data_IF_475077398633
#
_entry.id   IF_475077398633
#
_cell.length_a   1.000
_cell.length_b   1.000
_cell.length_c   1.000
_cell.angle_alpha   90.00
_cell.angle_beta   90.00
_cell.angle_gamma   90.00
#
_symmetry.space_group_name_H-M   'P 1'
#
loop_
_entity.id
_entity.type
_entity.pdbx_description
1 polymer ?
#
# COMPACT_ATOMS: atom_id res chain seq x y z
N UNK A 1 5.17 6.70 -5.87
CA UNK A 1 6.47 6.51 -6.42
C UNK A 1 7.52 7.43 -5.71
N UNK A 2 7.31 6.54 -4.27
CA UNK A 2 7.99 6.36 -3.10
C UNK A 2 9.26 5.18 -3.04
N UNK A 3 9.38 4.40 -3.16
CA UNK A 3 10.24 2.83 -3.53
C UNK A 3 11.63 3.24 -4.18
N UNK A 4 11.62 4.00 -5.00
CA UNK A 4 13.20 3.90 -6.09
C UNK A 4 14.08 4.76 -5.37
N UNK A 5 13.84 5.46 -4.39
CA UNK A 5 14.70 6.30 -3.74
C UNK A 5 15.22 5.85 -2.17
N UNK A 6 14.86 4.79 -1.90
CA UNK A 6 15.18 4.41 -0.20
C UNK A 6 16.72 4.81 0.36
N UNK A 7 17.38 3.70 -0.76
CA UNK A 7 19.08 3.88 -0.94
C UNK A 7 19.22 5.49 -0.47
N UNK A 8 19.17 6.02 -1.73
CA UNK A 8 19.64 7.21 -1.96
C UNK A 8 19.03 8.61 -0.66
N UNK A 9 17.57 8.39 -0.18
CA UNK A 9 17.31 8.78 1.08
C UNK A 9 17.89 8.65 2.31
N UNK A 10 18.06 7.54 2.39
CA UNK A 10 19.28 6.87 3.39
C UNK A 10 20.77 7.44 3.44
N UNK A 11 21.66 7.38 2.01
CA UNK A 11 22.52 8.00 1.93
C UNK A 11 22.57 9.52 2.15
N UNK A 12 21.44 10.11 1.69
CA UNK A 12 21.28 11.88 2.02
C UNK A 12 20.91 11.84 3.75
N UNK A 13 20.33 11.17 4.23
CA UNK A 13 19.72 10.91 5.40
C UNK A 13 21.83 10.69 6.36
N UNK A 14 22.35 10.13 5.95
CA UNK A 14 23.49 10.21 6.40
C UNK A 14 24.25 11.20 6.42
N UNK A 15 24.15 12.42 5.33
CA UNK A 15 24.72 13.61 4.85
C UNK A 15 24.03 14.16 5.91
N UNK A 16 22.79 14.69 6.04
CA UNK A 16 22.23 15.12 7.31
C UNK A 16 22.51 15.03 8.77
N UNK A 17 22.49 13.67 8.82
CA UNK A 17 23.21 13.67 10.48
C UNK A 17 24.67 13.91 10.68
N UNK A 18 25.45 14.48 9.52
CA UNK A 18 26.66 14.60 9.87
C UNK A 18 26.61 16.44 10.06
N UNK A 19 26.24 16.71 9.47
CA UNK A 19 25.70 18.37 9.98
C UNK A 19 25.37 18.11 11.00
N UNK A 20 24.05 17.31 11.49
CA UNK A 20 22.93 17.36 12.85
C UNK A 20 23.82 17.06 14.26
N UNK A 21 24.74 16.08 13.70
CA UNK A 21 25.82 15.30 15.13
C UNK A 21 26.15 16.88 15.71
N UNK A 22 27.09 18.12 14.85
CA UNK A 22 27.79 18.76 15.95
C UNK A 22 27.10 19.54 16.48
N UNK A 23 25.87 20.47 15.75
CA UNK A 23 24.43 20.72 17.08
C UNK A 23 24.03 20.23 17.50
N UNK A 24 23.85 18.79 17.58
CA UNK A 24 23.44 18.40 18.66
C UNK A 24 24.16 17.84 19.74
N UNK A 25 25.55 17.89 19.66
CA UNK A 25 26.78 18.13 20.74
C UNK A 25 26.92 19.25 21.05
N UNK A 26 26.46 20.44 20.96
CA UNK A 26 26.10 21.26 21.53
C UNK A 26 24.96 21.50 22.62
N UNK A 27 23.93 21.02 21.97
CA UNK A 27 22.66 20.49 22.96
C UNK A 27 22.96 19.96 24.34
N UNK A 28 24.09 19.46 24.14
CA UNK A 28 24.31 18.47 25.14
C UNK A 28 25.23 19.58 26.75
N UNK A 29 25.79 20.54 25.90
CA UNK A 29 26.63 22.27 26.50
C UNK A 29 25.63 22.42 27.58
N UNK A 30 24.28 22.32 27.25
CA UNK A 30 23.31 23.33 27.43
C UNK A 30 22.37 22.46 28.37
N UNK A 31 22.94 21.26 28.56
CA UNK A 31 21.79 20.79 29.88
C UNK A 31 22.23 21.14 31.40
N UNK A 32 21.50 22.16 31.60
CA UNK A 32 22.00 22.15 33.13
C UNK A 32 20.95 21.68 34.43
N UNK A 33 21.32 20.60 34.56
CA UNK A 33 21.11 20.30 35.76
C UNK A 33 19.99 19.41 36.13
N UNK A 34 18.65 18.95 34.88
CA UNK A 34 17.99 17.81 35.18
C UNK A 34 18.38 16.81 33.68
N UNK A 35 19.09 16.06 33.90
CA UNK A 35 19.55 14.93 33.10
C UNK A 35 18.94 14.96 32.25
N UNK A 36 19.92 14.98 30.59
CA UNK A 36 19.30 14.13 29.36
C UNK A 36 18.08 14.47 28.81
N UNK A 37 17.83 15.61 29.14
CA UNK A 37 16.31 15.98 29.05
C UNK A 37 15.50 15.62 27.54
N UNK A 38 14.55 15.71 27.26
CA UNK A 38 13.77 15.03 26.04
C UNK A 38 13.92 15.44 25.00
N UNK A 39 14.87 17.09 25.37
CA UNK A 39 15.38 17.41 23.55
C UNK A 39 16.63 16.54 23.37
N UNK A 40 17.13 15.82 24.24
CA UNK A 40 18.68 14.88 23.34
C UNK A 40 17.65 14.34 22.79
N UNK A 41 16.72 13.13 23.47
CA UNK A 41 16.02 12.31 23.61
C UNK A 41 15.78 11.80 21.73
N UNK A 42 15.46 13.06 21.20
CA UNK A 42 15.24 12.77 19.52
C UNK A 42 16.18 12.57 18.49
N UNK A 43 17.30 12.64 19.25
CA UNK A 43 18.44 12.61 18.66
C UNK A 43 19.42 11.26 18.63
N UNK A 44 19.22 11.10 19.35
CA UNK A 44 19.25 9.25 20.03
C UNK A 44 18.16 8.47 18.73
N UNK A 45 17.16 8.63 18.99
CA UNK A 45 16.07 7.84 17.93
C UNK A 45 17.03 8.07 16.46
N UNK A 46 17.17 9.31 16.06
CA UNK A 46 17.21 9.98 14.67
C UNK A 46 18.90 8.83 14.37
N UNK A 47 19.60 8.94 14.91
CA UNK A 47 20.39 7.94 14.97
C UNK A 47 20.19 7.04 15.24
N UNK A 48 19.93 6.01 15.39
CA UNK A 48 19.25 4.64 15.52
C UNK A 48 18.70 4.56 14.61
N UNK A 49 17.92 5.37 13.89
CA UNK A 49 17.26 5.47 12.61
C UNK A 49 18.02 5.13 11.37
N UNK A 50 19.20 6.16 11.45
CA UNK A 50 20.01 5.94 10.47
C UNK A 50 21.29 5.05 10.37
N UNK A 51 21.82 4.45 11.48
CA UNK A 51 22.54 3.34 11.50
C UNK A 51 21.70 1.92 11.10
N UNK A 52 20.89 1.53 12.12
CA UNK A 52 19.87 0.39 11.67
C UNK A 52 19.23 0.60 10.40
N UNK A 53 18.97 1.18 9.71
CA UNK A 53 18.56 1.22 8.45
C UNK A 53 18.48 -0.14 7.29
N UNK A 54 19.94 -0.06 7.17
CA UNK A 54 20.66 -0.74 6.41
C UNK A 54 20.58 -2.33 6.83
N UNK A 55 21.20 -2.56 8.21
CA UNK A 55 20.66 -4.04 8.43
C UNK A 55 19.29 -4.19 8.27
N UNK A 56 18.35 -3.47 8.76
CA UNK A 56 16.50 -3.51 8.57
C UNK A 56 16.12 -3.47 6.85
N UNK A 57 17.01 -3.49 6.07
CA UNK A 57 16.79 -3.62 4.97
C UNK A 57 17.23 -4.47 4.87
N UNK A 58 17.81 -5.37 4.96
CA UNK A 58 18.94 -6.76 4.84
C UNK A 58 17.60 -7.83 4.89
N UNK A 59 17.38 -7.43 6.46
CA UNK A 59 16.11 -8.28 7.22
C UNK A 59 14.74 -8.33 6.30
N UNK A 60 14.78 -6.96 5.77
CA UNK A 60 13.46 -6.62 4.64
C UNK A 60 13.69 -7.40 3.63
N UNK A 61 14.34 -7.91 2.98
CA UNK A 61 15.44 -8.43 1.78
C UNK A 61 14.81 -10.07 1.79
N UNK A 62 14.82 -10.68 3.37
CA UNK A 62 15.10 -12.20 3.32
C UNK A 62 13.15 -12.50 3.64
N UNK A 63 12.90 -11.64 4.22
CA UNK A 63 11.34 -11.13 4.65
C UNK A 63 10.34 -11.59 3.22
N UNK A 64 11.19 -10.43 2.46
CA UNK A 64 10.77 -10.44 0.71
C UNK A 64 10.81 -11.32 -0.01
N UNK A 65 11.99 -11.71 0.38
CA UNK A 65 12.07 -13.44 -0.46
C UNK A 65 11.51 -14.74 0.30
N UNK A 66 11.42 -14.33 1.05
CA UNK A 66 9.84 -15.73 1.50
C UNK A 66 8.93 -15.26 1.17
N UNK A 67 8.16 -13.72 1.37
CA UNK A 67 6.98 -13.56 0.59
C UNK A 67 6.50 -14.00 -0.91
N UNK A 68 8.11 -13.47 -1.74
CA UNK A 68 7.67 -14.10 -2.93
C UNK A 68 7.50 -15.58 -3.01
N UNK A 69 8.21 -16.58 -2.41
CA UNK A 69 7.89 -17.76 -2.34
C UNK A 69 6.43 -17.95 -2.21
N UNK A 70 5.90 -18.05 -0.85
CA UNK A 70 4.67 -18.23 -0.46
C UNK A 70 3.33 -17.22 -1.39
N UNK A 71 3.70 -16.20 -1.44
CA UNK A 71 2.73 -15.17 -2.58
C UNK A 71 3.47 -15.81 -4.38
N UNK A 72 3.82 -16.22 -4.81
CA UNK A 72 4.74 -16.94 -6.36
C UNK A 72 3.89 -18.20 -5.94
N UNK A 73 3.81 -18.93 -5.01
CA UNK A 73 3.54 -20.19 -4.55
C UNK A 73 1.44 -20.06 -4.80
N UNK A 74 1.03 -19.07 -4.51
CA UNK A 74 -0.24 -18.91 -4.68
C UNK A 74 -1.13 -18.33 -5.89
N UNK A 75 -0.29 -17.49 -6.53
CA UNK A 75 -1.01 -17.17 -7.94
C UNK A 75 -0.47 -18.52 -8.99
N UNK A 76 0.58 -19.18 -8.63
CA UNK A 76 0.85 -20.46 -9.18
C UNK A 76 -0.26 -21.07 -9.40
N UNK A 77 -0.66 -21.38 -8.30
CA UNK A 77 -1.98 -22.64 -7.95
C UNK A 77 -3.00 -22.45 -8.61
N UNK A 78 -3.44 -20.85 -8.54
CA UNK A 78 -4.84 -20.31 -9.31
C UNK A 78 -4.14 -19.89 -10.63
N UNK A 79 -3.11 -19.92 -11.24
CA UNK A 79 -2.98 -20.18 -12.53
C UNK A 79 -3.23 -21.47 -13.18
N UNK A 80 -2.92 -22.55 -12.26
CA UNK A 80 -2.78 -23.84 -12.59
C UNK A 80 -4.02 -24.15 -12.87
N UNK A 81 -5.40 -23.82 -12.15
CA UNK A 81 -6.75 -23.92 -12.24
C UNK A 81 -7.07 -23.70 -13.38
N UNK A 82 -6.88 -22.15 -13.57
CA UNK A 82 -7.11 -21.89 -14.97
C UNK A 82 -6.85 -22.10 -16.20
N UNK A 83 -5.42 -22.57 -16.29
CA UNK A 83 -4.76 -23.12 -17.43
C UNK A 83 -5.88 -24.89 -17.77
N UNK A 84 -5.77 -25.22 -16.24
CA UNK A 84 -6.74 -26.71 -16.73
C UNK A 84 -8.08 -26.73 -17.11
N UNK A 85 -9.01 -25.61 -16.37
CA UNK A 85 -10.22 -25.38 -17.04
C UNK A 85 -10.28 -25.08 -18.89
N UNK A 86 -9.41 -24.38 -19.66
CA UNK A 86 -9.05 -23.51 -20.42
C UNK A 86 -8.80 -24.83 -21.21
N UNK A 87 -8.03 -26.04 -21.01
CA UNK A 87 -7.76 -27.22 -21.55
C UNK A 87 -8.99 -28.19 -21.92
N UNK A 88 -9.95 -28.06 -20.44
CA UNK A 88 -10.80 -29.27 -20.82
C UNK A 88 -11.81 -28.52 -21.49
N UNK A 89 -11.71 -27.34 -22.28
CA UNK A 89 -12.95 -27.04 -23.17
C UNK A 89 -13.06 -27.53 -24.75
N UNK A 90 -11.79 -27.97 -25.06
CA UNK A 90 -10.86 -28.39 -26.21
C UNK A 90 -11.13 -27.35 -27.11
N UNK A 91 -11.13 -26.47 -26.75
CA UNK A 91 -10.98 -25.23 -28.04
C UNK A 91 -9.48 -24.94 -28.23
N UNK A 92 -8.56 -25.44 -27.53
CA UNK A 92 -7.31 -24.89 -27.22
C UNK A 92 -6.36 -25.59 -28.07
N UNK A 93 -6.83 -27.08 -28.56
CA UNK A 93 -5.70 -27.77 -28.55
C UNK A 93 -5.07 -28.18 -30.34
N UNK A 94 -5.50 -27.38 -31.89
CA UNK A 94 -5.68 -27.26 -32.69
C UNK A 94 -5.74 -26.52 -33.58
N UNK A 95 -6.31 -24.97 -32.97
CA UNK A 95 -6.70 -24.13 -33.79
C UNK A 95 -5.92 -22.44 -33.34
N UNK A 96 -5.40 -21.56 -33.90
CA UNK A 96 -4.68 -20.33 -34.08
C UNK A 96 -4.93 -19.57 -33.48
N UNK A 97 -6.31 -19.80 -33.36
CA UNK A 97 -7.23 -19.51 -31.78
C UNK A 97 -6.90 -19.40 -30.21
N UNK A 98 -6.24 -20.75 -30.35
CA UNK A 98 -5.79 -21.60 -28.96
C UNK A 98 -4.11 -20.93 -28.71
N UNK A 99 -3.73 -20.94 -29.64
CA UNK A 99 -2.46 -20.61 -29.32
C UNK A 99 -1.96 -19.13 -29.07
N UNK A 100 -2.95 -18.20 -29.72
CA UNK A 100 -2.90 -17.22 -29.53
C UNK A 100 -3.34 -16.72 -27.99
N UNK A 101 -4.64 -17.01 -27.60
CA UNK A 101 -5.26 -17.09 -26.40
C UNK A 101 -4.41 -17.45 -25.23
N UNK A 102 -3.55 -18.56 -25.48
CA UNK A 102 -2.38 -19.53 -24.43
C UNK A 102 -1.61 -18.40 -23.83
N UNK A 103 -0.87 -17.92 -25.49
CA UNK A 103 -0.37 -16.75 -25.56
C UNK A 103 -0.45 -15.66 -24.47
N UNK A 104 -1.85 -15.19 -24.44
CA UNK A 104 -2.34 -13.76 -23.93
C UNK A 104 -2.16 -14.23 -22.10
N UNK A 105 -2.59 -15.17 -21.95
CA UNK A 105 -2.95 -16.12 -20.42
C UNK A 105 -1.48 -16.13 -20.07
N UNK A 106 -0.63 -16.41 -20.56
CA UNK A 106 1.23 -15.86 -20.12
C UNK A 106 1.56 -14.79 -19.87
N UNK A 107 1.44 -13.75 -20.73
CA UNK A 107 1.86 -12.71 -20.49
C UNK A 107 0.75 -12.05 -19.21
N UNK A 108 -0.32 -12.03 -18.88
CA UNK A 108 -1.41 -12.03 -17.79
C UNK A 108 -0.54 -12.74 -16.48
N UNK A 109 0.41 -14.12 -16.77
CA UNK A 109 0.77 -14.24 -15.56
C UNK A 109 2.02 -13.52 -15.28
N UNK A 110 2.83 -13.43 -16.26
CA UNK A 110 3.86 -12.53 -16.25
C UNK A 110 3.57 -11.39 -15.52
N UNK A 111 2.23 -10.46 -16.04
CA UNK A 111 2.15 -9.39 -15.55
C UNK A 111 1.88 -9.23 -13.80
N UNK A 112 0.94 -10.19 -13.54
CA UNK A 112 0.68 -11.14 -12.34
C UNK A 112 1.85 -11.12 -11.37
N UNK A 113 2.98 -11.97 -11.85
CA UNK A 113 3.92 -12.08 -11.16
C UNK A 113 4.85 -11.30 -11.01
N UNK A 114 5.06 -10.33 -12.05
CA UNK A 114 5.43 -8.74 -11.71
C UNK A 114 5.15 -8.01 -10.89
N UNK A 115 4.48 -8.18 -10.51
CA UNK A 115 3.29 -7.58 -9.45
C UNK A 115 3.50 -7.82 -7.89
N UNK A 116 3.57 -9.08 -7.84
CA UNK A 116 4.40 -9.56 -6.73
C UNK A 116 5.72 -9.23 -6.31
N UNK A 117 6.32 -9.60 -7.05
CA UNK A 117 8.16 -9.47 -7.39
C UNK A 117 8.04 -7.67 -6.86
N UNK A 118 7.25 -6.49 -8.05
CA UNK A 118 7.93 -5.42 -6.78
C UNK A 118 7.24 -4.91 -5.54
N UNK A 119 5.75 -5.67 -5.35
CA UNK A 119 4.97 -5.66 -4.00
C UNK A 119 6.08 -5.99 -2.75
N UNK A 120 6.84 -7.21 -3.20
CA UNK A 120 8.13 -7.70 -2.03
C UNK A 120 9.28 -6.95 -2.00
N UNK A 121 9.46 -6.52 -3.17
CA UNK A 121 10.96 -5.31 -3.49
C UNK A 121 10.80 -4.16 -2.60
N UNK A 122 9.36 -3.31 -2.67
CA UNK A 122 8.86 -2.23 -1.77
C UNK A 122 9.07 -2.94 -0.28
N UNK A 123 8.87 -4.04 0.00
CA UNK A 123 8.56 -4.56 1.50
C UNK A 123 10.04 -4.07 2.05
N UNK A 124 10.80 -4.32 1.68
CA UNK A 124 12.44 -4.31 1.81
C UNK A 124 12.53 -2.64 2.24
N UNK A 125 11.90 -1.78 1.61
CA UNK A 125 11.95 -0.36 2.06
C UNK A 125 11.09 0.14 3.47
N UNK A 126 9.87 -0.42 3.26
CA UNK A 126 8.97 -0.07 4.29
C UNK A 126 9.17 -1.17 5.52
N UNK A 127 9.64 -1.96 5.63
CA UNK A 127 10.11 -2.93 6.95
C UNK A 127 10.83 -1.85 7.82
N UNK A 128 12.17 -1.18 7.42
CA UNK A 128 12.58 -0.44 8.28
C UNK A 128 12.23 0.97 8.78
N UNK A 129 11.46 1.29 8.07
CA UNK A 129 10.38 2.84 8.32
C UNK A 129 9.42 1.94 9.14
N UNK A 130 8.87 1.17 9.08
CA UNK A 130 7.56 1.00 9.93
C UNK A 130 8.35 0.37 11.49
N UNK A 131 9.28 -0.33 11.35
CA UNK A 131 10.20 -0.76 12.56
C UNK A 131 10.69 0.08 13.45
N UNK A 132 11.33 1.28 13.08
CA UNK A 132 11.64 2.36 13.51
C UNK A 132 10.68 3.67 14.10
N UNK A 133 9.21 3.61 13.47
CA UNK A 133 8.10 4.25 13.51
C UNK A 133 7.68 3.67 14.94
N UNK A 134 7.76 2.69 15.01
CA UNK A 134 7.36 2.11 16.16
C UNK A 134 8.29 2.22 17.89
N UNK A 135 9.47 1.87 17.71
CA UNK A 135 10.38 2.67 18.42
C UNK A 135 10.49 3.91 19.36
N UNK A 136 10.22 4.63 18.25
CA UNK A 136 10.30 6.13 17.93
C UNK A 136 8.17 6.44 18.84
N UNK A 137 8.17 5.66 19.18
CA UNK A 137 6.20 5.54 19.66
C UNK A 137 5.20 6.14 18.80
N UNK A 138 5.79 6.46 17.88
CA UNK A 138 4.50 6.45 16.60
C UNK A 138 4.31 5.43 15.83
N UNK A 139 3.03 5.52 15.90
CA UNK A 139 1.76 4.44 15.61
C UNK A 139 2.28 3.98 14.09
N UNK A 140 1.94 2.19 14.09
CA UNK A 140 2.68 2.26 12.13
C UNK A 140 1.83 2.49 11.60
N UNK A 141 2.21 2.69 10.26
CA UNK A 141 1.38 3.27 9.43
C UNK A 141 0.90 1.74 7.91
N UNK A 142 1.00 1.36 8.92
CA UNK A 142 0.89 -0.54 8.14
C UNK A 142 -0.29 -0.63 7.61
N UNK A 143 -1.48 -0.19 7.29
CA UNK A 143 -2.85 0.24 6.49
C UNK A 143 -2.45 0.72 5.07
N UNK A 144 -0.86 1.42 4.68
CA UNK A 144 -0.57 1.95 3.72
C UNK A 144 -0.27 0.82 2.45
N UNK A 145 0.16 -0.07 2.94
CA UNK A 145 1.02 -1.19 1.68
C UNK A 145 -0.65 -1.32 0.76
N UNK A 146 -1.53 -2.00 1.67
CA UNK A 146 -2.62 -2.20 0.78
C UNK A 146 -3.53 -1.39 0.22
N UNK A 147 -3.68 -0.07 0.68
CA UNK A 147 -4.27 1.14 -0.14
C UNK A 147 -3.75 1.29 -1.32
N UNK A 148 -2.48 0.94 -1.60
CA UNK A 148 -2.16 1.76 -2.99
C UNK A 148 -1.80 0.35 -4.19
N UNK A 149 -1.99 -0.75 -3.86
CA UNK A 149 -2.02 -2.10 -4.65
C UNK A 149 -3.70 -2.10 -5.30
N UNK A 150 -4.75 -2.00 -4.36
CA UNK A 150 -5.70 -1.47 -4.35
C UNK A 150 -6.36 0.26 -5.47
N UNK A 151 -5.65 1.04 -5.17
CA UNK A 151 -5.44 2.56 -6.13
C UNK A 151 -5.22 2.39 -7.69
N UNK A 152 -3.77 1.46 -8.13
CA UNK A 152 -3.47 1.09 -9.56
C UNK A 152 -4.27 0.23 -10.11
N UNK A 153 -4.77 -0.64 -9.21
CA UNK A 153 -6.29 -1.52 -10.04
C UNK A 153 -7.15 -0.42 -10.22
N UNK A 154 -7.53 0.40 -9.63
CA UNK A 154 -8.91 1.58 -10.51
C UNK A 154 -8.49 2.27 -11.58
N UNK A 155 -7.20 2.70 -11.49
CA UNK A 155 -6.88 3.38 -12.36
C UNK A 155 -6.76 2.83 -13.97
N UNK A 156 -6.70 1.64 -14.13
CA UNK A 156 -6.63 0.82 -15.45
C UNK A 156 -7.98 0.81 -15.92
N UNK A 157 -9.02 0.48 -15.16
CA UNK A 157 -10.27 0.28 -15.32
C UNK A 157 -10.94 1.43 -15.73
N UNK A 158 -10.98 2.08 -15.06
CA UNK A 158 -11.49 3.80 -14.80
C UNK A 158 -11.04 4.64 -16.62
N UNK A 159 -9.58 3.90 -17.22
CA UNK A 159 -9.53 4.47 -18.08
C UNK A 159 -10.11 4.16 -19.71
N UNK A 160 -10.70 2.69 -19.36
CA UNK A 160 -11.49 1.84 -20.30
C UNK A 160 -13.18 2.80 -20.46
N UNK A 161 -13.59 3.32 -19.51
CA UNK A 161 -14.94 3.65 -19.34
C UNK A 161 -14.84 4.74 -19.69
N UNK A 162 -14.05 6.02 -20.03
CA UNK A 162 -13.96 6.76 -20.10
C UNK A 162 -13.88 7.21 -21.69
N UNK A 163 -14.82 7.33 -22.73
CA UNK A 163 -14.86 7.26 -23.90
C UNK A 163 -15.58 8.62 -24.23
N UNK A 164 -14.40 9.31 -24.73
CA UNK A 164 -14.98 11.37 -24.72
C UNK A 164 -16.20 10.69 -25.99
N UNK A 165 -17.24 11.07 -25.73
CA UNK A 165 -18.58 11.45 -26.98
C UNK A 165 -19.09 10.71 -27.25
N UNK A 166 -20.24 10.62 -26.41
CA UNK A 166 -21.44 9.69 -26.37
C UNK A 166 -22.50 10.44 -26.66
N UNK A 167 -24.02 10.69 -27.49
CA UNK A 167 -24.94 11.40 -27.88
C UNK A 167 -25.94 11.54 -26.12
N UNK A 168 -26.45 12.63 -25.43
CA UNK A 168 -26.94 12.49 -24.30
C UNK A 168 -28.35 12.32 -24.77
N UNK A 169 -28.74 10.86 -24.56
CA UNK A 169 -30.60 10.36 -24.47
C UNK A 169 -31.31 11.58 -23.64
N UNK A 170 -32.23 12.35 -23.78
CA UNK A 170 -32.76 13.14 -23.04
C UNK A 170 -34.24 12.24 -22.83
N UNK A 171 -34.33 12.49 -21.65
CA UNK A 171 -35.68 12.01 -20.78
C UNK A 171 -35.71 10.39 -19.91
N UNK A 172 -35.26 10.97 -18.61
CA UNK A 172 -35.69 9.89 -17.95
C UNK A 172 -35.82 11.00 -16.47
N UNK A 173 -36.86 11.33 -16.17
CA UNK A 173 -37.47 12.40 -15.11
C UNK A 173 -37.65 11.19 -13.63
N UNK A 174 -36.86 11.39 -13.41
CA UNK A 174 -37.00 10.70 -11.71
C UNK A 174 -37.58 11.59 -10.73
N UNK A 175 -39.29 11.18 -10.53
CA UNK A 175 -40.06 11.58 -9.63
C UNK A 175 -39.95 10.44 -8.52
N UNK A 176 -39.04 11.08 -7.25
CA UNK A 176 -39.02 9.67 -5.68
C UNK A 176 -38.16 10.97 -5.17
N UNK A 177 -38.71 12.02 -4.49
CA UNK A 177 -38.21 12.94 -3.63
C UNK A 177 -38.84 12.67 -2.21
N UNK A 178 -38.47 11.94 -1.31
CA UNK A 178 -37.98 12.05 0.10
C UNK A 178 -39.19 12.79 0.62
N UNK A 179 -40.06 11.70 1.70
CA UNK A 179 -40.88 12.82 2.67
C UNK A 179 -39.82 13.36 3.69
N UNK A 180 -40.21 14.43 3.97
CA UNK A 180 -39.76 15.33 5.41
C UNK A 180 -40.54 16.16 5.69
N UNK A 181 -41.21 16.28 6.43
CA UNK A 181 -41.79 17.87 7.28
C UNK A 181 -43.62 17.96 7.44
N UNK A 182 -43.89 17.57 8.55
CA UNK A 182 -45.04 18.00 9.23
C UNK A 182 -45.03 17.72 10.86
N UNK A 183 -44.95 19.05 11.58
CA UNK A 183 -45.12 19.07 13.29
C UNK A 183 -46.12 18.83 13.87
N UNK A 184 -45.69 18.64 15.45
CA UNK A 184 -47.30 17.42 16.06
C UNK A 184 -47.97 18.75 16.40
N UNK A 185 -49.19 18.40 16.50
CA UNK A 185 -50.25 19.17 18.02
C UNK A 185 -50.43 18.05 18.76
N UNK A 186 -51.31 18.41 19.96
CA UNK A 186 -51.31 18.56 21.18
C UNK A 186 -52.33 17.99 22.01
N UNK A 187 -52.20 17.74 23.24
CA UNK A 187 -53.19 17.43 24.10
C UNK A 187 -53.49 15.80 24.44
N UNK A 188 -53.94 15.33 25.78
CA UNK A 188 -54.95 14.85 26.07
C UNK A 188 -54.67 13.15 26.76
N UNK A 189 -54.36 13.28 28.32
CA UNK A 189 -53.87 12.78 29.32
C UNK A 189 -55.37 11.65 29.56
N UNK A 190 -55.66 10.63 30.31
CA UNK A 190 -54.95 9.74 31.01
C UNK A 190 -54.80 7.61 31.36
N UNK A 191 -54.41 7.45 32.03
CA UNK A 191 -54.94 6.31 33.12
C UNK A 191 -54.30 5.18 32.38
N UNK A 192 -53.31 4.16 32.79
CA UNK A 192 -53.16 3.56 33.38
C UNK A 192 -53.75 1.87 34.33
N UNK A 193 -52.72 1.23 33.80
CA UNK A 193 -52.49 -0.27 34.33
C UNK A 193 -51.13 -0.48 33.83
#
# INVERSE_FOLDING_TARGET
MYSRGACIAWFIAIAEALLSIPLWGLAHLDSEGEGMGQRTAHGYLFFLNVLFRPALMVIGFLVAGAGIIVMGSFVHNIYGVVMASIQADGSAMGSFTGVVSTVGFVIIYCVLMNSVIHGCFNAIHIVPDQVLAWVGGHGTNSGQFGRDVASNTGHTVAGVIQRPNGPKIPGASNDGKAGQGATPPQAGSPSNN
#
